data_IF_692002725872
#
_entry.id   IF_692002725872
#
_cell.length_a   1.000
_cell.length_b   1.000
_cell.length_c   1.000
_cell.angle_alpha   90.00
_cell.angle_beta   90.00
_cell.angle_gamma   90.00
#
_symmetry.space_group_name_H-M   'P 1'
#
loop_
_entity.id
_entity.type
_entity.pdbx_description
1 polymer ?
#
# COMPACT_ATOMS: atom_id res chain seq x y z
N UNK A 1 6.60 -13.96 28.82
CA UNK A 1 8.14 -14.73 28.76
C UNK A 1 8.91 -13.45 27.78
N UNK A 2 10.59 -13.68 28.55
CA UNK A 2 11.43 -13.63 27.55
C UNK A 2 12.49 -14.00 26.54
N UNK A 3 12.12 -14.04 25.58
CA UNK A 3 13.11 -15.43 24.37
C UNK A 3 14.52 -14.18 24.16
N UNK A 4 15.52 -15.08 24.08
CA UNK A 4 16.78 -14.46 23.83
C UNK A 4 17.70 -15.17 23.01
N UNK A 5 17.75 -14.16 21.90
CA UNK A 5 18.08 -14.80 20.49
C UNK A 5 19.59 -14.25 20.54
N UNK A 6 20.12 -14.82 19.34
CA UNK A 6 21.79 -14.11 18.91
C UNK A 6 21.54 -13.65 18.01
N UNK A 7 21.98 -12.64 17.74
CA UNK A 7 22.61 -12.28 16.50
C UNK A 7 23.67 -12.91 15.27
N UNK A 8 23.82 -13.78 14.50
CA UNK A 8 24.56 -14.26 13.76
C UNK A 8 25.36 -13.08 13.13
N UNK A 9 26.89 -14.03 12.55
CA UNK A 9 27.82 -12.63 11.80
C UNK A 9 27.24 -12.65 10.24
N UNK A 10 26.22 -12.96 10.11
CA UNK A 10 25.71 -12.70 8.62
C UNK A 10 24.59 -11.69 9.28
N UNK A 11 24.30 -11.08 10.26
CA UNK A 11 22.87 -9.99 10.63
C UNK A 11 21.42 -10.75 10.76
N UNK A 12 21.90 -12.09 10.57
CA UNK A 12 20.31 -13.16 10.99
C UNK A 12 20.14 -13.37 12.33
N UNK A 13 18.53 -13.63 12.65
CA UNK A 13 17.67 -13.61 13.94
C UNK A 13 17.10 -15.14 14.25
N UNK A 14 17.21 -16.00 15.07
CA UNK A 14 16.62 -17.14 14.89
C UNK A 14 15.34 -16.99 16.00
N UNK A 15 14.01 -16.95 15.23
CA UNK A 15 12.71 -16.89 15.86
C UNK A 15 12.79 -18.33 16.37
N UNK A 16 11.93 -18.53 17.80
CA UNK A 16 11.99 -19.64 18.75
C UNK A 16 10.64 -20.04 17.94
N UNK A 17 10.67 -21.48 18.00
CA UNK A 17 9.69 -22.56 17.53
C UNK A 17 7.83 -21.77 18.02
N UNK A 18 8.28 -21.71 19.04
CA UNK A 18 6.87 -21.58 19.88
C UNK A 18 6.23 -20.09 19.35
N UNK A 19 7.23 -18.59 18.88
CA UNK A 19 6.83 -17.49 19.11
C UNK A 19 6.16 -17.61 17.09
N UNK A 20 6.98 -18.61 16.50
CA UNK A 20 6.92 -18.46 14.85
C UNK A 20 5.30 -19.46 14.82
N UNK A 21 4.75 -20.36 15.81
CA UNK A 21 3.79 -20.39 15.31
C UNK A 21 2.50 -19.70 16.21
N UNK A 22 2.76 -19.26 17.10
CA UNK A 22 2.28 -18.26 17.69
C UNK A 22 1.51 -17.03 16.48
N UNK A 23 2.27 -16.45 16.20
CA UNK A 23 2.47 -15.47 14.99
C UNK A 23 2.29 -15.62 13.80
N UNK A 24 2.17 -16.90 13.09
CA UNK A 24 1.82 -17.55 11.76
C UNK A 24 2.93 -17.21 10.83
N UNK A 25 4.05 -17.20 11.33
CA UNK A 25 5.32 -16.78 10.46
C UNK A 25 6.30 -17.73 9.84
N UNK A 26 5.55 -18.93 9.45
CA UNK A 26 6.40 -20.07 9.02
C UNK A 26 7.13 -19.95 7.70
N UNK A 27 6.25 -19.13 7.16
CA UNK A 27 6.81 -18.50 5.43
C UNK A 27 6.36 -16.70 5.02
N UNK A 28 6.39 -16.13 6.27
CA UNK A 28 5.51 -14.69 6.11
C UNK A 28 6.82 -13.87 6.01
N UNK A 29 6.58 -13.17 4.90
CA UNK A 29 7.66 -11.77 4.85
C UNK A 29 7.22 -10.65 5.80
N UNK A 30 8.22 -10.44 6.44
CA UNK A 30 8.12 -9.50 7.89
C UNK A 30 8.53 -8.06 6.97
N UNK A 31 8.09 -6.81 7.25
CA UNK A 31 8.58 -5.77 7.32
C UNK A 31 9.33 -5.37 8.59
N UNK A 32 10.05 -4.59 8.58
CA UNK A 32 11.02 -4.27 9.65
C UNK A 32 10.85 -2.63 9.54
N UNK A 33 10.59 -1.83 10.69
CA UNK A 33 10.24 -1.13 11.42
C UNK A 33 11.44 -0.51 12.43
N UNK A 34 12.36 0.69 11.91
CA UNK A 34 13.03 1.17 13.13
C UNK A 34 12.03 2.01 14.28
N UNK A 35 11.79 1.95 15.17
CA UNK A 35 11.34 3.01 16.28
C UNK A 35 12.49 4.37 16.48
N UNK A 36 11.81 5.05 17.57
CA UNK A 36 12.64 6.42 17.52
C UNK A 36 13.81 5.40 18.93
N UNK A 37 13.34 5.03 19.92
CA UNK A 37 13.99 4.50 20.75
C UNK A 37 15.04 3.17 20.68
N UNK A 38 15.30 3.13 19.55
CA UNK A 38 16.12 1.92 19.08
C UNK A 38 15.98 0.51 19.04
N UNK A 39 14.51 0.64 19.16
CA UNK A 39 13.92 -0.71 18.78
C UNK A 39 13.34 -0.88 17.43
N UNK A 40 13.28 -2.20 17.28
CA UNK A 40 12.89 -2.88 15.66
C UNK A 40 11.24 -3.69 16.01
N UNK A 41 10.79 -2.99 15.32
CA UNK A 41 8.89 -3.22 15.40
C UNK A 41 8.87 -4.60 13.95
N UNK A 42 8.84 -5.68 14.21
CA UNK A 42 8.12 -6.57 12.88
C UNK A 42 7.09 -7.17 13.03
N UNK A 43 6.80 -6.90 11.96
CA UNK A 43 5.09 -6.93 11.47
C UNK A 43 4.79 -7.70 9.92
N UNK A 44 4.05 -8.82 9.98
CA UNK A 44 3.64 -9.26 8.49
C UNK A 44 3.32 -8.89 7.75
N UNK A 45 3.81 -8.48 6.85
CA UNK A 45 3.36 -7.90 4.91
C UNK A 45 2.51 -8.52 4.85
N UNK A 46 0.88 -7.93 4.57
CA UNK A 46 0.29 -8.47 3.94
C UNK A 46 0.46 -9.21 2.50
N UNK A 47 0.33 -10.05 2.07
CA UNK A 47 0.08 -10.70 0.62
C UNK A 47 -0.50 -9.96 -0.52
N UNK A 48 -0.01 -9.67 -1.30
CA UNK A 48 -0.68 -8.74 -2.25
C UNK A 48 -2.44 -8.92 -3.09
N UNK A 49 -2.25 -10.68 -2.69
CA UNK A 49 -3.72 -10.74 -2.66
C UNK A 49 -4.83 -10.89 -1.95
N UNK A 50 -4.29 -10.46 -0.21
CA UNK A 50 -5.02 -9.58 0.39
C UNK A 50 -5.42 -8.39 -0.03
N UNK A 51 -5.25 -7.98 -1.21
CA UNK A 51 -5.51 -6.49 -1.90
C UNK A 51 -6.77 -6.76 -2.71
N UNK A 52 -6.64 -7.94 -3.50
CA UNK A 52 -7.84 -8.42 -4.14
C UNK A 52 -8.87 -8.06 -3.37
N UNK A 53 -9.83 -6.95 -4.72
CA UNK A 53 -11.22 -6.10 -4.47
C UNK A 53 -10.99 -5.26 -3.70
N UNK A 54 -10.26 -4.55 -2.79
CA UNK A 54 -9.62 -3.46 -2.20
C UNK A 54 -10.30 -2.11 -2.73
N UNK A 55 -10.49 -2.39 -4.67
CA UNK A 55 -11.24 -1.37 -5.51
C UNK A 55 -12.83 -1.66 -5.75
N UNK A 56 -13.43 -2.63 -5.12
CA UNK A 56 -14.67 -3.51 -5.27
C UNK A 56 -15.78 -2.41 -5.17
N UNK A 57 -15.46 -1.85 -4.22
CA UNK A 57 -16.36 -0.41 -3.49
C UNK A 57 -16.65 0.79 -4.40
N UNK A 58 -15.28 0.68 -5.78
CA UNK A 58 -15.39 1.78 -6.77
C UNK A 58 -16.15 0.62 -7.77
N UNK A 59 -16.34 -0.21 -7.89
CA UNK A 59 -16.76 -1.15 -8.94
C UNK A 59 -17.97 -1.63 -9.23
N UNK A 60 -18.71 -0.91 -8.02
CA UNK A 60 -20.19 -0.85 -7.59
C UNK A 60 -21.13 -0.16 -8.66
N UNK A 61 -20.64 1.21 -9.59
CA UNK A 61 -20.75 1.65 -10.72
C UNK A 61 -21.09 1.57 -11.84
N UNK A 62 -20.07 0.21 -12.28
CA UNK A 62 -20.01 -0.53 -13.33
C UNK A 62 -21.19 -1.09 -13.53
N UNK A 63 -22.19 -0.89 -14.78
CA UNK A 63 -23.92 -1.50 -14.76
C UNK A 63 -22.87 -2.82 -15.00
N UNK A 64 -23.55 -3.65 -14.87
CA UNK A 64 -23.59 -5.00 -14.94
C UNK A 64 -23.25 -5.62 -16.66
N UNK A 65 -23.59 -4.54 -17.58
CA UNK A 65 -23.74 -4.61 -19.17
C UNK A 65 -23.09 -4.03 -19.94
N UNK A 66 -22.10 -3.40 -19.48
CA UNK A 66 -21.20 -3.14 -19.76
C UNK A 66 -20.25 -4.17 -20.46
N UNK A 67 -19.94 -3.83 -21.95
CA UNK A 67 -18.73 -4.73 -22.53
C UNK A 67 -17.54 -4.22 -21.99
N UNK A 68 -16.37 -5.24 -21.77
CA UNK A 68 -14.96 -5.09 -21.73
C UNK A 68 -14.66 -3.79 -22.22
N UNK A 69 -14.69 -3.50 -23.56
CA UNK A 69 -14.46 -2.46 -24.73
C UNK A 69 -15.03 -1.10 -23.84
N UNK A 70 -15.88 -1.22 -23.42
CA UNK A 70 -16.79 0.31 -23.08
C UNK A 70 -16.19 0.38 -21.38
N UNK A 71 -16.14 -0.36 -20.80
CA UNK A 71 -15.17 -0.87 -19.43
C UNK A 71 -13.90 0.52 -20.02
N UNK A 72 -13.14 -0.03 -20.50
CA UNK A 72 -11.71 0.20 -20.75
C UNK A 72 -11.87 1.83 -21.57
N UNK A 73 -13.02 2.03 -22.40
CA UNK A 73 -13.18 3.55 -23.07
C UNK A 73 -13.76 4.95 -21.16
N UNK A 74 -14.35 4.33 -20.74
CA UNK A 74 -15.04 4.99 -19.55
C UNK A 74 -13.79 5.24 -18.24
N UNK A 75 -12.99 4.12 -18.38
CA UNK A 75 -11.55 4.69 -17.54
C UNK A 75 -10.43 5.45 -18.24
N UNK A 76 -10.49 5.57 -19.39
CA UNK A 76 -9.52 6.85 -20.37
C UNK A 76 -10.11 7.83 -19.55
N UNK A 77 -11.43 7.61 -20.47
CA UNK A 77 -12.04 9.15 -20.06
C UNK A 77 -12.20 9.68 -18.46
N UNK A 78 -12.16 9.06 -17.81
CA UNK A 78 -11.98 9.37 -16.30
C UNK A 78 -10.52 9.57 -15.82
N UNK A 79 -9.75 8.72 -16.62
CA UNK A 79 -8.34 9.25 -16.13
C UNK A 79 -8.01 10.66 -16.65
N UNK A 80 -8.33 10.99 -18.38
CA UNK A 80 -8.60 12.23 -18.61
C UNK A 80 -8.99 13.59 -18.02
N UNK A 81 -10.27 13.40 -17.79
CA UNK A 81 -11.44 14.33 -17.07
C UNK A 81 -10.13 14.65 -15.43
N UNK A 82 -9.54 13.57 -14.58
CA UNK A 82 -8.60 13.74 -13.52
C UNK A 82 -7.49 14.33 -13.95
N UNK A 83 -7.14 13.90 -15.13
CA UNK A 83 -5.54 14.72 -15.54
C UNK A 83 -6.06 16.23 -15.71
N UNK A 84 -7.28 16.50 -16.59
CA UNK A 84 -7.46 17.98 -16.71
C UNK A 84 -7.88 18.39 -15.29
N UNK A 85 -8.58 18.10 -14.51
CA UNK A 85 -8.64 18.94 -13.50
C UNK A 85 -7.59 18.75 -12.39
N UNK A 86 -6.41 17.94 -12.40
CA UNK A 86 -5.39 18.39 -11.60
C UNK A 86 -4.50 19.22 -11.83
N UNK A 87 -4.22 19.38 -13.64
CA UNK A 87 -3.77 20.74 -14.35
C UNK A 87 -4.62 22.11 -14.03
N UNK A 88 -6.16 22.28 -13.90
CA UNK A 88 -6.66 23.16 -13.60
C UNK A 88 -6.02 23.44 -12.51
N UNK A 89 -5.98 22.59 -11.18
CA UNK A 89 -5.59 23.29 -9.90
C UNK A 89 -4.68 23.73 -10.04
N UNK A 90 -3.65 22.49 -10.93
CA UNK A 90 -2.14 23.44 -10.69
C UNK A 90 -1.95 25.09 -11.29
N UNK A 91 -2.90 25.17 -12.05
CA UNK A 91 -2.69 25.97 -12.92
C UNK A 91 -3.55 27.44 -12.27
N UNK A 92 -4.40 27.30 -11.50
CA UNK A 92 -5.21 28.44 -10.42
C UNK A 92 -3.93 28.31 -9.14
N UNK A 93 -3.09 27.86 -8.61
CA UNK A 93 -2.53 27.59 -7.59
C UNK A 93 -0.95 28.91 -7.88
N UNK A 94 -0.86 28.45 -9.62
CA UNK A 94 0.29 29.28 -10.07
C UNK A 94 0.09 30.52 -10.50
N UNK A 95 -1.08 30.81 -10.66
CA UNK A 95 -1.94 32.21 -10.84
C UNK A 95 -1.81 32.90 -10.14
N UNK A 96 -2.43 32.61 -8.66
CA UNK A 96 -2.71 33.06 -7.20
C UNK A 96 -0.89 33.47 -7.20
N UNK A 97 -0.16 32.59 -7.56
CA UNK A 97 1.15 33.16 -6.60
C UNK A 97 1.93 34.33 -7.69
N UNK A 98 1.42 34.38 -8.42
CA UNK A 98 2.15 35.10 -9.52
C UNK A 98 1.39 37.00 -9.05
N UNK A 99 0.33 36.90 -8.47
CA UNK A 99 -0.55 38.06 -8.56
C UNK A 99 0.12 38.37 -6.90
N UNK A 100 0.76 37.41 -6.05
CA UNK A 100 0.73 38.24 -4.73
C UNK A 100 2.30 38.66 -4.80
N UNK A 101 3.29 38.80 -5.87
CA UNK A 101 4.52 39.02 -6.14
C UNK A 101 4.22 40.68 -6.58
#
# INVERSE_FOLDING_TARGET
MIYTATVTSQGQITIPVQLRRELDLDRATLSITKNGDNSIALKKTPDLLSLAGSLSKYAKNIDKGLSGDEIIKKEKEAIDNARAEHYRKKLKRLGNTLIIV
#
